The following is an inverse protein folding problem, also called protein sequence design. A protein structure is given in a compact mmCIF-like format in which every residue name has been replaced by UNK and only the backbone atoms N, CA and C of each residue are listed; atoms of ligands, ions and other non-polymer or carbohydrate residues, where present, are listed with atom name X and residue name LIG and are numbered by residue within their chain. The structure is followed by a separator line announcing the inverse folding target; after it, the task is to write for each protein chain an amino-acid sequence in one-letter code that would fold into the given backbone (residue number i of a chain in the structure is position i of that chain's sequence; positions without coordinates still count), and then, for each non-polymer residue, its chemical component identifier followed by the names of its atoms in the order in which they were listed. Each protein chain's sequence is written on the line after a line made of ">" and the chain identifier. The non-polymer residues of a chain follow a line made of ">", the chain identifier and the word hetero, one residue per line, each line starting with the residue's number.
data_IF_031543469093
#
_entry.id   IF_031543469093
#
_cell.length_a   1.000
_cell.length_b   1.000
_cell.length_c   1.000
_cell.angle_alpha   90.00
_cell.angle_beta   90.00
_cell.angle_gamma   90.00
#
_symmetry.space_group_name_H-M   'P 1'
#
loop_
_entity.id
_entity.type
_entity.pdbx_description
1 polymer ?
#
# COMPACT_ATOMS: atom_id res chain seq x y z
N UNK A 1 14.64 52.46 -58.98
CA UNK A 1 15.24 51.69 -58.15
C UNK A 1 14.96 51.07 -57.13
N UNK A 2 14.65 49.99 -57.14
CA UNK A 2 13.37 49.27 -55.99
C UNK A 2 14.42 48.59 -55.46
N UNK A 3 14.53 49.29 -53.64
CA UNK A 3 15.02 48.34 -52.59
C UNK A 3 14.12 47.28 -52.21
N UNK A 4 14.45 46.37 -52.13
CA UNK A 4 13.09 45.19 -51.57
C UNK A 4 13.66 44.79 -50.07
N UNK A 5 13.22 44.99 -49.05
CA UNK A 5 13.09 44.89 -47.61
C UNK A 5 13.14 43.25 -47.61
N UNK A 6 13.86 42.68 -47.04
CA UNK A 6 14.11 41.22 -46.71
C UNK A 6 13.60 41.34 -45.07
N UNK A 7 12.32 40.94 -44.76
CA UNK A 7 12.13 40.65 -43.25
C UNK A 7 12.53 39.58 -42.63
N UNK A 8 13.30 39.40 -41.87
CA UNK A 8 13.76 38.60 -41.16
C UNK A 8 12.56 37.72 -39.69
N UNK A 9 11.87 36.77 -40.19
CA UNK A 9 11.53 36.03 -39.17
C UNK A 9 11.74 35.18 -38.26
N UNK A 10 11.94 35.88 -37.11
CA UNK A 10 12.68 35.23 -35.73
C UNK A 10 11.42 34.39 -35.01
N UNK A 11 11.27 33.24 -35.32
CA UNK A 11 10.81 32.17 -34.53
C UNK A 11 11.06 32.06 -33.06
N UNK A 12 10.72 32.38 -32.09
CA UNK A 12 10.68 31.91 -30.99
C UNK A 12 10.98 31.02 -30.93
N UNK A 13 12.19 29.79 -30.18
CA UNK A 13 12.13 28.85 -30.06
C UNK A 13 11.43 28.46 -28.49
N UNK A 14 10.77 27.82 -28.26
CA UNK A 14 9.82 27.60 -26.94
C UNK A 14 10.66 26.56 -26.69
N UNK A 15 11.67 26.58 -25.79
CA UNK A 15 11.78 25.51 -24.65
C UNK A 15 10.98 24.77 -24.63
N UNK A 16 10.63 23.39 -24.24
CA UNK A 16 9.78 22.51 -23.65
C UNK A 16 10.77 22.11 -22.52
N UNK A 17 10.14 23.04 -21.69
CA UNK A 17 10.63 22.12 -20.11
C UNK A 17 10.28 20.74 -20.01
N UNK A 18 10.96 19.53 -20.36
CA UNK A 18 10.50 18.50 -20.01
C UNK A 18 10.84 18.44 -18.55
N UNK A 19 9.49 18.48 -17.55
CA UNK A 19 10.13 18.20 -16.30
C UNK A 19 10.25 16.63 -16.57
N UNK A 20 12.08 16.31 -16.20
CA UNK A 20 11.70 15.16 -15.94
C UNK A 20 11.73 14.32 -14.79
N UNK A 21 10.41 13.93 -14.60
CA UNK A 21 10.21 13.46 -13.17
C UNK A 21 10.89 11.59 -12.87
N UNK A 22 11.93 12.07 -12.91
CA UNK A 22 13.50 10.53 -12.31
C UNK A 22 12.99 11.14 -11.05
N UNK A 23 12.43 9.31 -10.16
CA UNK A 23 12.70 9.30 -8.97
C UNK A 23 13.84 10.21 -8.21
N UNK A 24 13.85 11.19 -7.24
CA UNK A 24 15.43 11.07 -6.45
C UNK A 24 15.73 10.06 -5.92
N UNK A 25 17.54 10.47 -6.55
CA UNK A 25 18.26 9.17 -5.72
C UNK A 25 18.38 9.05 -4.28
N UNK A 26 17.85 9.68 -3.22
CA UNK A 26 17.78 9.85 -2.14
C UNK A 26 16.34 9.85 -1.45
N UNK A 27 15.81 9.85 -0.76
CA UNK A 27 14.55 9.44 0.13
C UNK A 27 14.59 8.90 1.67
N UNK A 28 13.47 9.16 2.23
CA UNK A 28 13.45 8.68 3.79
C UNK A 28 12.26 7.45 3.49
N UNK A 29 12.85 6.47 3.73
CA UNK A 29 12.59 5.09 4.46
C UNK A 29 11.81 4.99 5.85
N UNK A 30 10.69 5.08 5.24
CA UNK A 30 9.52 5.33 7.13
C UNK A 30 9.26 3.55 7.49
N UNK A 31 9.53 3.22 8.45
CA UNK A 31 9.14 1.41 8.72
C UNK A 31 7.90 1.84 10.17
N UNK A 32 6.99 1.42 9.70
CA UNK A 32 6.13 0.62 10.71
C UNK A 32 6.71 -0.78 11.71
N UNK A 33 6.25 -0.75 12.64
CA UNK A 33 6.50 -2.16 13.39
C UNK A 33 5.23 -2.70 14.57
N UNK A 34 4.91 -3.57 15.35
CA UNK A 34 4.42 -4.23 16.01
C UNK A 34 5.71 -3.44 17.39
N UNK A 35 4.99 -2.75 18.21
CA UNK A 35 6.22 -2.02 19.04
C UNK A 35 5.37 -1.60 20.25
N UNK A 36 5.24 -1.67 21.77
CA UNK A 36 4.81 -0.97 22.58
C UNK A 36 5.19 0.44 22.38
N UNK A 37 4.26 1.39 22.90
CA UNK A 37 4.07 2.83 23.28
C UNK A 37 5.50 3.52 23.86
N UNK A 38 6.12 2.44 24.42
CA UNK A 38 7.66 3.30 25.26
C UNK A 38 9.01 2.96 23.79
N UNK A 39 8.42 2.17 23.07
CA UNK A 39 9.56 1.73 22.18
C UNK A 39 9.62 2.93 21.09
N UNK A 40 10.59 2.82 20.19
CA UNK A 40 10.39 3.49 18.78
C UNK A 40 9.99 2.72 17.44
N UNK A 41 8.54 2.61 17.94
CA UNK A 41 7.42 1.77 16.39
C UNK A 41 7.72 2.47 15.18
N UNK A 42 7.83 3.38 15.73
CA UNK A 42 8.06 3.86 14.07
C UNK A 42 9.50 4.56 13.81
N UNK A 43 10.22 4.04 13.18
CA UNK A 43 11.59 4.29 12.38
C UNK A 43 11.48 4.90 11.41
N UNK A 44 12.92 5.89 10.89
CA UNK A 44 13.08 6.74 9.93
C UNK A 44 14.72 6.42 9.38
N UNK A 45 14.85 6.08 8.45
CA UNK A 45 16.24 6.06 7.47
C UNK A 45 16.33 7.03 6.57
N UNK A 46 17.25 7.74 6.12
CA UNK A 46 17.65 8.14 4.52
C UNK A 46 17.99 6.79 3.98
N UNK A 47 17.39 6.74 2.69
CA UNK A 47 18.19 5.67 1.68
C UNK A 47 18.39 5.94 0.25
N UNK A 48 19.51 5.90 0.38
CA UNK A 48 19.78 5.61 -1.59
C UNK A 48 19.53 4.35 -1.99
N UNK A 49 18.35 5.15 -2.77
CA UNK A 49 17.97 3.64 -3.93
C UNK A 49 18.47 3.18 -5.37
N UNK A 50 19.90 4.00 -5.84
CA UNK A 50 20.78 3.85 -6.70
C UNK A 50 21.57 2.45 -6.17
N UNK A 51 22.58 2.52 -4.57
CA UNK A 51 23.35 2.00 -3.68
C UNK A 51 22.59 1.00 -2.86
N UNK A 52 21.27 1.30 -2.53
CA UNK A 52 20.73 0.81 -1.30
C UNK A 52 21.84 1.07 -0.06
N UNK A 53 22.13 2.22 -0.15
CA UNK A 53 22.85 2.75 1.06
C UNK A 53 21.53 3.09 2.29
N UNK A 54 21.82 2.91 3.64
CA UNK A 54 21.04 3.30 4.06
C UNK A 54 21.56 3.79 5.69
N UNK A 55 20.91 5.43 6.06
CA UNK A 55 21.98 5.54 7.40
C UNK A 55 20.37 6.17 8.37
N UNK A 56 20.50 5.48 10.05
CA UNK A 56 19.50 6.10 10.90
C UNK A 56 19.49 7.57 10.87
N UNK A 57 18.07 7.87 10.86
CA UNK A 57 17.82 9.35 11.18
C UNK A 57 17.17 9.61 12.51
N UNK A 58 16.05 8.56 12.96
CA UNK A 58 15.64 8.59 14.25
C UNK A 58 14.22 7.87 14.42
N UNK A 59 13.43 7.87 15.34
CA UNK A 59 12.09 7.22 15.72
C UNK A 59 11.16 7.99 16.30
N UNK A 60 10.19 7.40 16.75
CA UNK A 60 8.78 7.89 17.32
C UNK A 60 8.77 6.92 18.37
N UNK A 61 8.15 7.41 19.61
CA UNK A 61 7.99 6.58 20.58
C UNK A 61 5.99 7.35 20.56
N UNK A 62 5.57 6.15 21.59
CA UNK A 62 4.18 7.26 22.18
C UNK A 62 2.69 6.54 21.52
N UNK A 63 2.96 5.90 19.93
CA UNK A 63 2.14 4.82 19.60
C UNK A 63 2.29 3.50 19.75
N UNK A 64 1.24 2.63 20.34
CA UNK A 64 1.72 1.16 20.49
C UNK A 64 0.83 0.75 19.41
N UNK A 65 2.10 -0.30 18.90
CA UNK A 65 1.44 -1.06 17.68
C UNK A 65 1.37 0.14 16.43
N UNK A 66 2.14 0.67 16.16
CA UNK A 66 2.25 1.07 14.57
C UNK A 66 2.30 1.07 13.23
N UNK A 67 1.75 -0.18 12.93
CA UNK A 67 2.10 -1.59 11.99
C UNK A 67 1.79 -1.14 10.66
N UNK A 68 0.38 -0.08 10.68
CA UNK A 68 0.62 0.68 9.44
C UNK A 68 0.66 2.07 9.48
N UNK A 69 1.56 2.66 8.63
CA UNK A 69 2.26 4.31 8.16
C UNK A 69 1.45 4.68 6.84
N UNK A 70 1.36 5.94 6.23
CA UNK A 70 1.14 6.28 5.39
C UNK A 70 1.16 7.56 5.11
N UNK A 71 2.43 8.17 3.85
CA UNK A 71 2.25 9.45 4.12
C UNK A 71 1.44 10.45 3.48
N UNK A 72 0.96 11.55 3.67
CA UNK A 72 0.24 12.54 2.72
C UNK A 72 1.09 12.83 1.30
N UNK A 73 0.40 13.08 0.31
CA UNK A 73 0.93 13.04 -0.59
C UNK A 73 1.93 14.20 -1.23
N UNK A 74 2.03 15.09 -0.40
CA UNK A 74 3.15 16.45 -0.32
C UNK A 74 4.74 15.38 0.86
N UNK A 75 4.19 14.95 0.94
CA UNK A 75 5.08 13.72 2.13
C UNK A 75 5.51 15.22 3.80
N UNK A 76 4.79 16.20 3.84
CA UNK A 76 4.83 16.97 5.00
C UNK A 76 3.66 16.14 6.58
N UNK A 77 3.19 15.02 6.07
CA UNK A 77 2.44 14.08 7.04
C UNK A 77 2.80 12.65 7.02
N UNK A 78 2.00 12.49 7.95
CA UNK A 78 2.23 10.84 8.10
C UNK A 78 1.03 10.43 9.19
N UNK A 79 0.53 9.34 8.80
CA UNK A 79 -0.56 8.88 9.17
C UNK A 79 -0.55 7.29 9.43
N UNK A 80 -0.70 7.52 10.95
CA UNK A 80 -0.14 5.94 11.59
C UNK A 80 -1.50 4.79 12.75
N UNK A 81 -1.80 4.20 12.26
CA UNK A 81 -2.79 3.41 13.11
C UNK A 81 -1.91 3.15 14.35
N UNK A 82 -2.86 2.40 15.72
CA UNK A 82 -2.08 2.07 16.45
C UNK A 82 -2.90 1.10 16.76
N UNK A 83 -2.78 -0.22 16.44
CA UNK A 83 -3.20 -1.59 15.92
C UNK A 83 -3.43 -2.13 17.12
N UNK A 84 -4.54 -1.46 18.26
CA UNK A 84 -4.66 -2.74 19.78
C UNK A 84 -5.93 -2.88 19.53
N UNK A 85 -6.65 -3.75 20.39
CA UNK A 85 -7.84 -3.99 20.70
C UNK A 85 -7.89 -3.71 22.13
N UNK A 86 -9.57 -3.92 22.07
CA UNK A 86 -10.20 -3.99 23.64
C UNK A 86 -9.51 -4.98 24.52
N UNK A 87 -9.20 -4.77 25.77
CA UNK A 87 -9.10 -3.39 26.36
C UNK A 87 -8.84 -2.47 26.59
N UNK A 88 -7.69 -2.44 25.24
CA UNK A 88 -6.41 -1.05 25.35
C UNK A 88 -7.36 -0.56 23.91
N UNK A 89 -6.77 0.76 24.10
CA UNK A 89 -7.78 1.67 22.74
C UNK A 89 -6.94 1.94 21.79
N UNK A 90 -7.77 1.49 20.66
CA UNK A 90 -6.90 1.69 19.14
C UNK A 90 -6.88 2.96 18.82
N UNK A 91 -6.15 3.70 18.03
CA UNK A 91 -6.07 4.53 17.31
C UNK A 91 -5.55 5.32 16.48
N UNK A 92 -5.74 6.21 15.62
CA UNK A 92 -5.16 6.71 14.39
C UNK A 92 -4.71 8.19 14.63
N UNK A 93 -3.38 7.87 14.20
CA UNK A 93 -2.29 9.28 14.98
C UNK A 93 -1.97 10.11 13.41
N UNK A 94 -1.70 11.32 13.63
CA UNK A 94 -1.44 12.48 12.67
C UNK A 94 -0.01 12.42 12.97
N UNK A 95 1.01 12.33 12.44
CA UNK A 95 2.25 12.66 12.49
C UNK A 95 2.75 14.12 11.49
N UNK A 96 3.66 14.85 11.56
CA UNK A 96 4.27 16.30 11.24
C UNK A 96 5.63 15.37 10.94
N UNK A 97 6.04 15.85 9.32
CA UNK A 97 6.91 15.41 9.03
C UNK A 97 8.15 15.92 8.35
N UNK A 98 9.44 16.43 8.89
CA UNK A 98 9.87 17.51 8.54
C UNK A 98 11.35 16.95 7.75
N UNK A 99 10.57 17.30 6.37
CA UNK A 99 11.44 16.44 4.95
C UNK A 99 13.14 16.77 4.87
N UNK A 100 13.74 17.94 5.99
CA UNK A 100 14.95 18.70 5.54
C UNK A 100 15.63 17.61 6.62
N UNK A 101 14.91 17.23 8.19
CA UNK A 101 15.94 16.45 9.55
C UNK A 101 15.11 15.11 9.15
N UNK A 102 14.24 14.74 8.75
CA UNK A 102 13.25 13.27 9.18
C UNK A 102 12.89 13.14 10.04
N UNK A 103 12.68 14.49 11.09
CA UNK A 103 12.27 14.15 12.16
C UNK A 103 10.71 14.28 12.32
N UNK A 104 9.81 13.42 13.20
CA UNK A 104 8.67 13.03 13.51
C UNK A 104 8.04 13.89 14.48
N UNK A 105 7.24 13.93 14.55
CA UNK A 105 6.21 14.60 15.75
C UNK A 105 4.64 14.29 15.58
N UNK A 106 3.76 14.02 16.67
CA UNK A 106 3.01 13.52 16.96
C UNK A 106 1.86 14.74 17.06
N UNK A 107 1.26 15.33 16.04
CA UNK A 107 0.30 16.64 16.13
C UNK A 107 -0.93 15.95 16.88
N UNK A 108 -1.73 15.02 16.54
CA UNK A 108 -2.53 14.90 17.72
C UNK A 108 -3.24 13.03 17.42
N UNK A 109 -3.87 12.48 18.28
CA UNK A 109 -4.27 10.83 18.33
C UNK A 109 -6.04 10.83 19.10
N UNK A 110 -6.31 10.41 17.71
CA UNK A 110 -7.65 10.33 17.86
C UNK A 110 -8.06 8.75 18.44
N UNK A 111 -9.17 8.07 19.23
CA UNK A 111 -9.54 7.04 19.00
C UNK A 111 -9.89 6.64 17.97
N UNK A 112 -9.71 5.09 17.61
CA UNK A 112 -10.38 4.29 16.25
C UNK A 112 -11.36 3.75 17.28
N UNK A 113 -13.02 3.85 16.80
CA UNK A 113 -13.65 3.12 17.29
C UNK A 113 -13.86 1.30 16.69
N UNK A 114 -13.16 0.85 15.71
CA UNK A 114 -12.95 -0.01 15.03
C UNK A 114 -11.89 -0.94 16.08
N UNK A 115 -11.91 -2.27 16.04
CA UNK A 115 -10.63 -2.83 16.53
C UNK A 115 -9.68 -3.32 15.69
N UNK A 116 -8.57 -3.21 16.09
CA UNK A 116 -7.36 -3.69 15.11
C UNK A 116 -7.34 -3.00 13.77
N UNK A 117 -6.97 -1.60 13.99
CA UNK A 117 -6.99 -0.84 12.89
C UNK A 117 -5.34 -1.19 11.76
N UNK A 118 -5.45 -2.28 10.93
CA UNK A 118 -4.25 -2.86 10.36
C UNK A 118 -3.90 -1.73 8.81
N UNK A 119 -4.78 -1.17 8.57
CA UNK A 119 -4.40 -0.54 7.32
C UNK A 119 -5.23 1.22 7.58
N UNK A 120 -3.91 2.23 6.61
CA UNK A 120 -4.13 3.72 7.00
C UNK A 120 -4.18 3.89 5.78
N UNK A 121 -5.27 5.03 4.46
CA UNK A 121 -4.32 5.31 3.51
C UNK A 121 -5.32 7.11 3.43
N UNK A 122 -4.83 7.69 2.99
CA UNK A 122 -5.11 9.23 2.85
C UNK A 122 -5.43 9.40 1.55
N UNK A 123 -7.24 10.33 1.45
CA UNK A 123 -7.42 10.56 0.10
C UNK A 123 -6.66 11.22 -1.00
N UNK A 124 -7.36 10.56 -2.34
CA UNK A 124 -6.02 11.63 -3.40
C UNK A 124 -6.34 12.89 -3.05
N UNK A 125 -7.35 13.87 -2.67
CA UNK A 125 -7.70 14.87 -2.13
C UNK A 125 -6.98 15.60 -1.10
N UNK A 126 -6.51 14.74 -0.33
CA UNK A 126 -5.79 15.12 1.01
C UNK A 126 -6.42 15.10 1.96
N UNK A 127 -8.03 15.52 1.72
CA UNK A 127 -8.97 16.04 3.11
C UNK A 127 -9.36 14.84 3.49
N UNK A 128 -9.26 13.40 3.36
CA UNK A 128 -9.34 12.15 4.41
C UNK A 128 -8.41 11.38 4.78
N UNK A 129 -8.92 10.71 6.37
CA UNK A 129 -7.77 9.47 5.92
C UNK A 129 -8.86 8.09 6.34
N UNK A 130 -8.74 7.25 5.99
CA UNK A 130 -9.48 5.96 6.24
C UNK A 130 -8.36 4.69 6.66
N UNK A 131 -9.19 4.45 7.68
CA UNK A 131 -8.67 3.00 8.29
C UNK A 131 -8.95 1.82 8.69
N UNK A 132 -8.65 0.71 8.02
CA UNK A 132 -9.58 -0.47 7.73
C UNK A 132 -9.30 -1.92 8.98
N UNK A 133 -10.35 -1.70 9.57
CA UNK A 133 -10.57 -2.34 10.56
C UNK A 133 -10.81 -3.66 11.27
N UNK A 134 -10.06 -4.75 11.49
CA UNK A 134 -9.60 -6.17 11.13
C UNK A 134 -10.57 -6.89 11.87
N UNK A 135 -10.42 -6.68 13.54
CA UNK A 135 -11.53 -7.20 14.01
C UNK A 135 -12.69 -6.52 14.16
N UNK A 136 -12.99 -5.01 14.19
CA UNK A 136 -14.03 -4.66 14.06
C UNK A 136 -14.79 -4.74 12.71
N UNK A 137 -14.35 -5.06 11.89
CA UNK A 137 -14.99 -5.44 10.59
C UNK A 137 -15.55 -3.99 9.71
N UNK A 138 -14.88 -2.85 9.92
CA UNK A 138 -15.41 -1.54 9.60
C UNK A 138 -14.30 -0.68 8.87
N UNK A 139 -15.06 0.64 8.35
CA UNK A 139 -14.25 1.55 8.04
C UNK A 139 -14.28 2.50 8.72
N UNK A 140 -12.86 3.45 9.14
CA UNK A 140 -13.43 4.72 10.30
C UNK A 140 -12.55 5.37 9.51
N UNK A 141 -13.67 6.10 8.92
CA UNK A 141 -13.19 8.05 8.35
C UNK A 141 -12.50 9.23 9.29
N UNK A 142 -11.64 9.81 9.10
CA UNK A 142 -11.30 11.30 9.67
C UNK A 142 -10.91 12.44 8.97
N UNK A 143 -11.76 13.45 8.80
CA UNK A 143 -11.63 14.85 7.99
C UNK A 143 -9.86 14.67 8.39
N UNK A 144 -9.24 15.53 7.59
CA UNK A 144 -8.21 16.28 8.29
C UNK A 144 -7.78 18.09 8.54
N UNK A 145 -7.66 18.18 9.14
CA UNK A 145 -7.80 19.79 9.14
C UNK A 145 -6.84 20.51 8.78
N UNK A 146 -6.33 22.15 8.77
CA UNK A 146 -5.60 22.33 7.77
C UNK A 146 -4.60 22.32 8.36
N UNK A 147 -3.97 22.07 9.72
CA UNK A 147 -2.72 21.79 10.28
C UNK A 147 -2.42 20.56 9.89
N UNK A 148 -3.02 19.71 9.67
CA UNK A 148 -2.73 17.75 9.43
C UNK A 148 -3.05 16.97 10.52
N UNK A 149 -4.04 17.67 11.62
CA UNK A 149 -4.85 17.16 12.38
C UNK A 149 -6.21 16.23 11.91
N UNK A 150 -6.01 14.84 12.68
CA UNK A 150 -7.54 13.87 12.17
C UNK A 150 -8.51 15.17 13.40
N UNK A 151 -9.43 14.81 12.72
CA UNK A 151 -11.01 15.22 13.48
C UNK A 151 -11.51 14.08 14.11
N UNK A 152 -12.55 14.03 14.58
CA UNK A 152 -13.87 12.86 14.87
C UNK A 152 -13.89 11.85 14.39
N UNK A 153 -13.71 10.71 14.41
CA UNK A 153 -13.97 9.41 13.71
C UNK A 153 -15.51 9.06 12.99
N UNK A 154 -15.80 9.42 11.82
CA UNK A 154 -17.06 8.69 11.61
C UNK A 154 -17.05 6.59 10.74
N UNK A 155 -17.74 5.94 11.60
CA UNK A 155 -17.70 4.15 11.49
C UNK A 155 -18.81 3.89 10.76
N UNK A 156 -17.87 3.18 9.41
CA UNK A 156 -18.93 2.89 8.29
C UNK A 156 -19.19 1.04 8.53
N UNK A 157 -19.90 0.82 9.23
CA UNK A 157 -20.16 -0.92 9.35
C UNK A 157 -20.49 -1.65 8.28
N UNK A 158 -19.84 -2.93 8.51
CA UNK A 158 -20.71 -3.96 7.08
C UNK A 158 -20.71 -4.85 7.59
N UNK A 159 -21.77 -5.61 6.92
CA UNK A 159 -22.41 -7.25 7.31
C UNK A 159 -22.22 -8.11 6.60
N UNK A 160 -22.20 -9.99 6.96
CA UNK A 160 -21.74 -10.53 5.92
C UNK A 160 -20.73 -11.45 6.55
N UNK A 161 -20.91 -12.98 5.78
CA UNK A 161 -19.46 -13.82 6.54
C UNK A 161 -19.56 -14.34 5.15
N UNK A 162 -18.69 -15.23 4.88
CA UNK A 162 -18.39 -16.06 3.72
C UNK A 162 -18.30 -17.80 3.96
N UNK A 163 -17.04 -18.49 3.44
CA UNK A 163 -17.21 -19.80 3.28
C UNK A 163 -16.26 -20.40 4.92
N UNK A 164 -15.73 -19.60 5.10
CA UNK A 164 -14.58 -20.55 6.46
C UNK A 164 -15.02 -19.87 7.78
N UNK A 165 -14.96 -21.64 8.26
CA UNK A 165 -16.17 -20.90 9.24
C UNK A 165 -15.56 -20.41 10.89
N UNK A 166 -14.05 -20.80 10.61
CA UNK A 166 -13.08 -19.91 11.44
C UNK A 166 -12.73 -18.43 11.22
N UNK A 167 -12.53 -18.22 10.30
CA UNK A 167 -11.90 -17.12 9.42
C UNK A 167 -12.47 -16.10 8.82
N UNK A 168 -14.25 -16.24 8.51
CA UNK A 168 -15.13 -15.49 8.09
C UNK A 168 -16.29 -15.42 8.82
N UNK A 169 -16.44 -15.27 9.67
CA UNK A 169 -17.38 -15.16 10.33
C UNK A 169 -18.19 -13.93 10.63
N UNK A 170 -17.69 -13.11 9.95
CA UNK A 170 -18.25 -11.66 10.02
C UNK A 170 -17.17 -11.18 8.90
N UNK A 171 -17.91 -9.29 8.84
CA UNK A 171 -16.61 -8.66 7.87
C UNK A 171 -14.89 -8.56 8.94
N UNK A 172 -14.01 -8.29 7.93
CA UNK A 172 -12.85 -8.11 8.22
C UNK A 172 -12.33 -7.64 7.65
N UNK A 173 -12.10 -5.99 7.97
CA UNK A 173 -11.96 -5.11 6.73
C UNK A 173 -10.03 -5.01 7.04
N UNK A 174 -9.47 -5.75 5.53
CA UNK A 174 -7.61 -5.58 5.84
C UNK A 174 -7.06 -4.45 4.73
N UNK A 175 -7.53 -3.98 4.38
CA UNK A 175 -7.44 -2.43 3.14
C UNK A 175 -8.42 -1.73 2.48
N UNK A 176 -8.07 -0.73 2.52
CA UNK A 176 -8.74 0.36 1.93
C UNK A 176 -7.56 0.61 0.81
N UNK A 177 -8.21 0.70 -0.51
CA UNK A 177 -7.18 1.00 -2.26
C UNK A 177 -8.57 2.28 -2.54
N UNK A 178 -7.29 3.27 -3.40
CA UNK A 178 -8.29 3.92 -4.17
C UNK A 178 -8.05 3.53 -5.66
N UNK A 179 -8.84 3.38 -6.81
CA UNK A 179 -8.66 3.45 -8.23
C UNK A 179 -7.58 4.49 -8.74
N UNK A 180 -6.90 4.31 -9.66
CA UNK A 180 -5.86 5.16 -10.24
C UNK A 180 -6.08 6.50 -10.37
N UNK A 181 -7.32 6.79 -10.93
CA UNK A 181 -8.24 7.84 -11.30
C UNK A 181 -8.45 8.82 -9.86
N UNK A 182 -8.61 8.15 -9.19
CA UNK A 182 -8.97 8.36 -8.01
C UNK A 182 -10.43 9.11 -7.54
N UNK A 183 -11.39 8.19 -8.36
CA UNK A 183 -13.14 8.22 -8.54
C UNK A 183 -13.50 7.14 -7.25
N UNK A 184 -12.51 6.03 -6.95
CA UNK A 184 -13.28 5.02 -6.36
C UNK A 184 -12.52 4.68 -5.14
N UNK A 185 -13.00 4.43 -3.87
CA UNK A 185 -12.20 3.93 -3.04
C UNK A 185 -12.86 2.62 -2.80
N UNK A 186 -11.91 1.51 -2.45
CA UNK A 186 -12.39 0.27 -2.25
C UNK A 186 -11.71 -0.35 -1.40
N UNK A 187 -12.47 -1.48 -0.69
CA UNK A 187 -12.52 -2.03 0.62
C UNK A 187 -12.48 -3.28 0.61
N UNK A 188 -11.45 -3.78 0.85
CA UNK A 188 -11.06 -5.33 1.20
C UNK A 188 -11.39 -5.97 2.44
N UNK A 189 -12.52 -6.96 2.43
CA UNK A 189 -13.27 -7.41 2.96
C UNK A 189 -12.94 -9.04 2.56
N UNK A 190 -12.19 -9.42 3.89
CA UNK A 190 -11.37 -10.73 3.93
C UNK A 190 -12.95 -11.63 4.68
N UNK A 191 -13.80 -11.37 5.38
CA UNK A 191 -14.67 -11.78 6.39
C UNK A 191 -16.14 -12.14 4.95
N UNK A 192 -16.12 -11.49 3.94
CA UNK A 192 -16.89 -11.89 3.70
C UNK A 192 -16.62 -12.20 1.63
N UNK A 193 -15.43 -12.25 1.54
CA UNK A 193 -14.88 -12.63 0.08
C UNK A 193 -15.45 -11.42 -0.38
N UNK A 194 -15.32 -9.96 0.02
CA UNK A 194 -15.60 -9.05 -1.33
C UNK A 194 -14.37 -7.48 -1.44
N UNK A 195 -14.87 -6.67 -2.58
CA UNK A 195 -14.13 -5.42 -2.46
C UNK A 195 -15.31 -4.68 -1.68
N UNK A 196 -15.88 -3.48 -1.49
CA UNK A 196 -16.43 -3.39 -1.24
C UNK A 196 -16.26 -1.71 -2.00
N UNK A 197 -16.99 -0.94 -2.59
CA UNK A 197 -16.69 -0.31 -3.92
C UNK A 197 -17.48 1.56 -3.90
N UNK A 198 -17.34 2.26 -3.21
CA UNK A 198 -17.64 3.35 -3.44
C UNK A 198 -16.71 4.42 -3.61
N UNK A 199 -17.66 5.69 -4.14
CA UNK A 199 -17.35 7.51 -4.99
C UNK A 199 -16.44 7.34 -4.04
N UNK A 200 -15.11 8.14 -4.73
CA UNK A 200 -14.43 8.67 -3.46
C UNK A 200 -14.50 10.34 -3.22
N UNK A 201 -15.65 10.89 -4.05
CA UNK A 201 -16.17 12.27 -3.28
C UNK A 201 -16.33 12.44 -2.18
N UNK A 202 -15.95 13.20 -0.88
CA UNK A 202 -16.58 13.47 -0.06
C UNK A 202 -16.25 12.12 0.85
N UNK A 203 -17.10 12.42 1.77
CA UNK A 203 -16.83 10.85 2.88
C UNK A 203 -17.72 10.18 2.41
N UNK A 204 -17.69 9.05 2.69
CA UNK A 204 -17.94 7.92 2.35
C UNK A 204 -19.86 7.67 2.28
N UNK A 205 -19.87 7.14 1.21
CA UNK A 205 -21.82 7.26 1.19
C UNK A 205 -22.23 5.68 0.95
N UNK A 206 -22.60 5.33 2.17
CA UNK A 206 -23.24 3.78 1.55
C UNK A 206 -24.57 3.53 0.82
N UNK A 207 -24.98 4.50 0.74
CA UNK A 207 -26.43 4.21 -0.44
C UNK A 207 -25.66 4.33 -1.96
N UNK A 208 -24.11 4.64 -1.72
CA UNK A 208 -23.49 4.32 -3.22
C UNK A 208 -22.42 2.98 -3.61
N UNK A 209 -22.66 2.73 -2.37
CA UNK A 209 -21.81 1.19 -2.34
C UNK A 209 -22.02 -0.18 -3.54
N UNK A 210 -21.40 -0.22 -4.27
CA UNK A 210 -21.39 -1.39 -4.68
C UNK A 210 -20.52 -2.71 -4.37
N UNK A 211 -20.38 -3.76 -4.39
CA UNK A 211 -19.83 -5.61 -4.21
C UNK A 211 -19.08 -5.76 -5.29
N UNK A 212 -17.87 -5.74 -5.32
CA UNK A 212 -17.41 -6.89 -5.96
C UNK A 212 -16.60 -8.35 -5.35
N UNK A 213 -18.01 -9.03 -5.96
CA UNK A 213 -17.52 -10.53 -5.57
C UNK A 213 -16.57 -11.49 -5.78
N UNK A 214 -15.99 -12.03 -5.06
CA UNK A 214 -14.41 -12.43 -4.95
C UNK A 214 -15.00 -14.22 -5.48
N UNK A 215 -13.55 -14.64 -5.07
CA UNK A 215 -14.07 -16.61 -4.96
C UNK A 215 -14.08 -17.00 -3.38
N UNK A 216 -15.22 -17.52 -3.46
CA UNK A 216 -15.54 -18.19 -2.18
C UNK A 216 -14.26 -18.59 -1.36
N UNK A 217 -14.34 -17.96 -0.32
CA UNK A 217 -12.67 -18.57 0.87
C UNK A 217 -11.35 -18.13 0.61
N UNK A 218 -11.75 -16.86 -0.18
CA UNK A 218 -10.22 -16.36 -0.69
C UNK A 218 -9.81 -15.18 0.23
N UNK A 219 -10.38 -14.89 1.11
CA UNK A 219 -10.00 -13.93 1.91
C UNK A 219 -9.61 -12.65 1.51
N UNK A 220 -9.79 -11.67 0.99
CA UNK A 220 -9.12 -10.84 0.31
C UNK A 220 -8.78 -9.77 1.44
N UNK A 221 -7.33 -9.70 0.73
CA UNK A 221 -6.34 -8.55 1.75
C UNK A 221 -6.00 -7.27 1.25
N UNK A 222 -4.75 -7.66 0.37
CA UNK A 222 -4.36 -6.25 -0.21
C UNK A 222 -4.77 -6.40 -1.72
N UNK A 223 -5.16 -5.01 -2.08
CA UNK A 223 -5.04 -5.03 -3.63
C UNK A 223 -4.34 -4.04 -4.45
N UNK A 224 -3.35 -4.08 -5.37
CA UNK A 224 -2.61 -3.24 -5.85
C UNK A 224 -3.09 -2.82 -7.31
N UNK A 225 -3.28 -1.95 -7.68
CA UNK A 225 -3.47 -0.90 -8.91
C UNK A 225 -1.65 -1.22 -10.60
N UNK A 226 -1.55 -2.02 -11.49
CA UNK A 226 -0.78 -1.56 -12.33
C UNK A 226 -0.68 0.13 -12.77
N UNK A 227 0.75 0.26 -12.66
CA UNK A 227 0.92 1.86 -13.26
C UNK A 227 0.26 2.38 -14.38
N UNK A 228 -0.06 1.52 -15.22
CA UNK A 228 -0.70 2.37 -16.46
C UNK A 228 -2.47 2.52 -15.91
N UNK A 229 -2.81 1.54 -14.59
CA UNK A 229 -3.92 2.12 -14.17
C UNK A 229 -5.28 1.04 -14.68
N UNK A 230 -4.96 0.23 -15.65
CA UNK A 230 -5.94 -0.77 -16.76
C UNK A 230 -6.06 -1.78 -15.64
N UNK A 231 -5.48 -2.47 -14.59
CA UNK A 231 -5.57 -3.83 -14.00
C UNK A 231 -4.96 -4.01 -12.82
N UNK A 232 -6.15 -4.40 -11.92
CA UNK A 232 -5.96 -4.79 -10.27
C UNK A 232 -5.32 -6.26 -10.04
N UNK A 233 -4.90 -6.18 -8.75
CA UNK A 233 -4.06 -7.45 -8.83
C UNK A 233 -4.96 -7.68 -6.91
N UNK A 234 -5.68 -8.44 -6.70
CA UNK A 234 -6.34 -8.49 -5.19
C UNK A 234 -5.44 -10.10 -4.71
N UNK A 235 -4.60 -10.07 -4.14
CA UNK A 235 -4.16 -11.08 -2.81
C UNK A 235 -5.23 -11.46 -2.03
N UNK A 236 -5.77 -12.91 -2.27
CA UNK A 236 -6.31 -13.53 -1.22
C UNK A 236 -5.49 -14.23 0.23
N UNK A 237 -5.52 -13.24 1.15
CA UNK A 237 -4.87 -14.52 2.81
C UNK A 237 -5.06 -15.61 2.80
N UNK A 238 -6.13 -16.25 2.85
CA UNK A 238 -6.91 -17.50 3.34
C UNK A 238 -6.82 -18.99 2.32
N UNK A 239 -6.83 -18.01 0.64
CA UNK A 239 -6.49 -19.22 -0.74
C UNK A 239 -5.27 -19.20 -1.11
N UNK A 240 -4.26 -17.89 -0.99
CA UNK A 240 -2.75 -17.58 -1.04
C UNK A 240 -3.47 -18.00 -2.57
N UNK A 241 -4.50 -17.08 -3.45
CA UNK A 241 -4.74 -16.85 -4.50
C UNK A 241 -4.66 -15.05 -4.86
N UNK A 242 -4.45 -14.78 -6.49
CA UNK A 242 -4.33 -13.61 -7.10
C UNK A 242 -5.42 -13.73 -7.19
N UNK A 243 -6.64 -12.58 -7.59
CA UNK A 243 -7.58 -12.28 -8.30
C UNK A 243 -7.15 -11.37 -9.35
N UNK A 244 -6.89 -11.39 -10.96
CA UNK A 244 -6.53 -10.21 -12.07
C UNK A 244 -7.64 -9.66 -12.03
N UNK A 245 -7.96 -8.61 -12.19
CA UNK A 245 -9.19 -7.34 -12.27
C UNK A 245 -8.70 -6.52 -13.59
N UNK A 246 -9.39 -6.26 -14.57
CA UNK A 246 -9.60 -5.31 -15.69
C UNK A 246 -10.09 -4.33 -14.99
N UNK A 247 -9.28 -3.15 -14.76
CA UNK A 247 -10.33 -2.03 -14.56
C UNK A 247 -10.75 -1.14 -16.06
N UNK A 248 -11.85 -0.77 -15.72
CA UNK A 248 -12.23 -0.09 -17.46
C UNK A 248 -13.03 1.41 -16.78
N UNK A 249 -12.14 2.21 -17.26
CA UNK A 249 -12.83 3.88 -16.90
C UNK A 249 -13.69 4.40 -17.54
N UNK A 250 -14.33 3.89 -18.57
CA UNK A 250 -15.50 4.28 -19.41
C UNK A 250 -17.04 3.48 -19.04
N UNK A 251 -16.68 2.82 -17.85
CA UNK A 251 -17.88 1.51 -17.84
C UNK A 251 -18.95 1.93 -16.56
N UNK A 252 -20.31 1.89 -16.50
CA UNK A 252 -20.83 1.97 -15.46
C UNK A 252 -20.34 1.21 -14.67
N UNK A 253 -20.53 1.44 -12.91
CA UNK A 253 -19.88 1.13 -11.67
C UNK A 253 -19.75 -0.68 -11.52
N UNK A 254 -20.45 -1.02 -11.69
CA UNK A 254 -20.92 -2.83 -11.76
C UNK A 254 -19.68 -3.23 -13.08
N UNK A 255 -19.32 -2.77 -14.42
CA UNK A 255 -18.89 -3.48 -15.09
C UNK A 255 -17.52 -3.28 -14.84
N UNK A 256 -16.99 -1.84 -13.95
CA UNK A 256 -15.21 -1.22 -14.32
C UNK A 256 -14.90 -2.27 -13.87
N UNK A 257 -14.89 -3.00 -12.92
CA UNK A 257 -13.95 -4.20 -12.52
C UNK A 257 -14.79 -5.69 -12.95
N UNK A 258 -14.26 -6.12 -13.64
CA UNK A 258 -13.96 -7.52 -14.73
C UNK A 258 -13.26 -8.64 -13.86
N UNK A 259 -12.86 -9.67 -13.36
CA UNK A 259 -12.27 -10.34 -12.93
C UNK A 259 -12.00 -11.15 -14.21
N UNK A 260 -10.40 -11.48 -14.50
CA UNK A 260 -10.30 -12.31 -15.61
C UNK A 260 -9.68 -13.31 -15.55
N UNK A 261 -8.65 -13.88 -14.61
CA UNK A 261 -8.01 -15.10 -13.95
C UNK A 261 -8.12 -14.74 -12.45
N UNK A 262 -7.89 -15.86 -12.07
CA UNK A 262 -7.45 -16.44 -10.77
C UNK A 262 -6.18 -17.29 -10.77
N UNK A 263 -5.32 -16.93 -10.50
CA UNK A 263 -4.10 -17.80 -9.95
C UNK A 263 -3.29 -17.94 -8.77
N UNK A 264 -3.21 -19.50 -8.04
CA UNK A 264 -2.42 -19.88 -7.27
C UNK A 264 -1.80 -19.17 -7.05
N UNK A 265 -0.79 -18.14 -6.28
CA UNK A 265 0.28 -17.67 -5.52
C UNK A 265 1.03 -18.62 -4.63
N UNK A 266 0.54 -19.13 -3.38
CA UNK A 266 0.79 -19.44 -2.45
C UNK A 266 0.91 -21.09 -2.35
N UNK A 267 1.74 -21.64 -2.99
CA UNK A 267 1.71 -23.48 -3.33
C UNK A 267 1.49 -24.10 -2.17
N UNK A 268 2.00 -23.96 -1.00
CA UNK A 268 1.96 -24.34 0.03
C UNK A 268 0.69 -24.61 0.97
N UNK A 269 -0.26 -23.73 0.48
CA UNK A 269 -1.84 -23.61 0.98
C UNK A 269 -1.52 -23.59 2.57
N UNK A 270 -0.95 -22.06 3.04
CA UNK A 270 0.01 -21.94 4.08
C UNK A 270 -1.54 -20.90 4.44
N UNK A 271 -2.14 -20.36 4.36
CA UNK A 271 -3.45 -19.45 4.84
C UNK A 271 -2.86 -18.31 4.86
N UNK A 272 -1.65 -17.64 4.84
CA UNK A 272 -1.29 -16.84 5.23
C UNK A 272 -0.21 -15.54 4.25
N UNK A 273 -0.91 -15.62 3.33
CA UNK A 273 -0.50 -14.85 1.92
C UNK A 273 -0.74 -12.85 2.35
N UNK A 274 -0.19 -12.26 2.00
CA UNK A 274 0.17 -11.12 2.83
C UNK A 274 0.12 -9.93 1.99
N UNK A 275 1.19 -9.17 1.74
CA UNK A 275 1.32 -8.27 0.71
C UNK A 275 1.62 -8.60 -1.02
N UNK A 276 1.21 -7.26 -1.70
CA UNK A 276 1.40 -7.38 -3.07
C UNK A 276 1.36 -6.19 -3.67
N UNK A 277 2.56 -6.02 -4.88
CA UNK A 277 2.94 -5.16 -5.36
C UNK A 277 3.36 -5.41 -7.31
N UNK A 278 2.91 -4.30 -7.70
CA UNK A 278 3.64 -4.23 -9.12
C UNK A 278 4.56 -3.70 -9.10
N UNK A 279 5.74 -4.17 -10.07
CA UNK A 279 6.62 -3.08 -10.58
C UNK A 279 6.19 -1.74 -11.18
N UNK A 280 7.28 -0.73 -10.81
CA UNK A 280 6.93 0.61 -11.06
C UNK A 280 7.09 0.68 -12.64
N UNK A 281 8.10 -0.55 -13.53
CA UNK A 281 7.71 -0.84 -15.04
C UNK A 281 6.30 -1.63 -15.24
N UNK A 282 5.77 -2.09 -14.37
CA UNK A 282 4.30 -2.65 -14.97
C UNK A 282 4.85 -4.11 -15.19
N UNK A 283 5.39 -4.48 -15.39
CA UNK A 283 6.59 -5.85 -15.96
C UNK A 283 6.02 -6.91 -15.10
N UNK A 284 6.30 -6.76 -13.91
CA UNK A 284 6.18 -8.02 -12.79
C UNK A 284 5.33 -7.56 -11.47
N UNK A 285 4.78 -8.83 -11.17
CA UNK A 285 4.31 -8.71 -10.07
C UNK A 285 4.67 -9.52 -8.63
N UNK A 286 4.38 -8.96 -7.28
CA UNK A 286 5.20 -9.73 -6.45
C UNK A 286 4.05 -9.89 -5.85
N UNK A 287 3.93 -10.87 -4.59
CA UNK A 287 3.42 -11.20 -3.64
C UNK A 287 4.12 -12.26 -2.53
N UNK A 288 3.88 -12.09 -1.06
CA UNK A 288 4.42 -11.97 0.09
C UNK A 288 3.48 -13.36 0.90
N UNK A 289 4.50 -14.16 0.94
CA UNK A 289 3.72 -15.34 1.63
C UNK A 289 4.22 -15.94 3.06
N UNK A 290 3.57 -16.09 3.88
CA UNK A 290 3.95 -16.24 5.51
C UNK A 290 3.63 -17.86 6.14
N UNK A 291 4.03 -18.42 6.99
CA UNK A 291 3.45 -19.37 7.76
C UNK A 291 3.94 -20.74 7.31
N UNK A 292 3.86 -20.96 6.47
CA UNK A 292 4.66 -22.09 6.16
C UNK A 292 5.77 -21.81 4.33
N UNK A 293 6.85 -21.81 4.60
CA UNK A 293 7.99 -21.63 3.21
C UNK A 293 7.51 -19.50 3.06
N UNK A 294 8.68 -19.24 4.41
CA UNK A 294 8.03 -17.53 3.69
C UNK A 294 8.68 -16.99 2.47
N UNK A 295 8.45 -16.12 1.64
CA UNK A 295 9.07 -15.56 0.71
C UNK A 295 8.36 -14.88 -0.18
N UNK A 296 8.20 -14.94 -1.65
CA UNK A 296 7.50 -13.84 -2.40
C UNK A 296 7.43 -14.98 -3.77
N UNK A 297 6.37 -14.73 -4.45
CA UNK A 297 5.62 -15.21 -5.39
C UNK A 297 6.08 -14.20 -6.67
N UNK A 298 6.80 -14.42 -7.61
CA UNK A 298 7.03 -13.34 -8.46
C UNK A 298 6.49 -13.88 -9.91
N UNK A 299 5.94 -12.61 -10.33
CA UNK A 299 5.04 -13.03 -11.72
C UNK A 299 5.53 -12.13 -13.01
N UNK A 300 5.70 -12.56 -13.80
CA UNK A 300 5.36 -11.27 -15.42
C UNK A 300 3.89 -11.03 -15.53
N UNK A 301 3.53 -9.76 -16.05
CA UNK A 301 2.44 -9.13 -16.41
C UNK A 301 2.49 -9.31 -18.08
N UNK A 302 1.64 -9.59 -18.52
CA UNK A 302 1.07 -9.56 -19.76
C UNK A 302 0.43 -7.98 -20.41
N UNK A 303 1.02 -7.52 -20.74
CA UNK A 303 0.63 -6.18 -21.28
C UNK A 303 -0.30 -5.46 -21.64
N UNK A 304 -0.52 -6.71 -22.50
CA UNK A 304 -1.98 -6.82 -23.42
C UNK A 304 -2.78 -6.89 -22.81
N UNK A 305 -3.22 -7.89 -21.69
CA UNK A 305 -4.57 -8.13 -20.70
C UNK A 305 -4.12 -8.47 -19.83
N UNK A 306 -3.58 -7.68 -18.67
CA UNK A 306 -2.76 -7.76 -17.53
C UNK A 306 -2.73 -9.40 -16.87
N UNK A 307 -2.71 -10.76 -17.65
CA UNK A 307 -2.63 -11.76 -17.50
C UNK A 307 -0.95 -11.93 -16.29
N UNK A 308 -1.20 -12.82 -15.75
CA UNK A 308 0.14 -13.02 -15.07
C UNK A 308 0.60 -14.71 -15.13
N UNK A 309 1.77 -14.81 -15.12
CA UNK A 309 2.30 -15.88 -15.08
C UNK A 309 3.38 -15.87 -13.88
N UNK A 310 3.51 -17.46 -13.14
CA UNK A 310 4.82 -17.56 -12.59
C UNK A 310 6.30 -17.24 -13.11
N UNK A 311 6.64 -16.90 -12.73
CA UNK A 311 8.47 -16.67 -13.24
C UNK A 311 9.48 -17.35 -11.86
N UNK A 312 9.13 -16.94 -10.69
CA UNK A 312 10.03 -17.10 -9.98
C UNK A 312 9.85 -17.20 -8.28
N UNK A 313 10.60 -17.43 -7.62
CA UNK A 313 10.14 -17.31 -6.11
C UNK A 313 11.14 -17.05 -5.60
N UNK A 314 11.07 -16.32 -4.25
CA UNK A 314 12.36 -15.66 -3.38
C UNK A 314 12.11 -16.40 -2.30
N UNK A 315 13.26 -16.85 -1.59
CA UNK A 315 12.79 -17.32 -0.04
C UNK A 315 13.30 -15.85 0.93
N UNK A 316 12.77 -15.91 2.20
CA UNK A 316 13.11 -14.27 2.29
C UNK A 316 13.32 -14.79 4.54
N UNK A 317 13.30 -13.69 4.66
CA UNK A 317 13.44 -14.33 6.29
C UNK A 317 11.45 -14.74 6.98
N UNK A 318 11.73 -14.94 8.36
CA UNK A 318 10.19 -15.52 8.64
C UNK A 318 9.18 -14.47 8.95
N UNK A 319 7.96 -14.91 8.12
CA UNK A 319 7.20 -14.24 8.13
C UNK A 319 7.08 -12.43 7.17
N UNK A 320 7.35 -12.70 6.33
CA UNK A 320 7.35 -11.36 5.42
C UNK A 320 5.61 -10.92 4.76
N UNK A 321 5.79 -9.62 6.55
CA UNK A 321 4.64 -9.27 6.06
C UNK A 321 3.81 -8.04 5.30
N UNK A 322 5.20 -7.58 4.82
CA UNK A 322 4.91 -6.32 4.06
C UNK A 322 6.12 -6.05 3.77
N UNK A 323 6.20 -5.57 2.08
CA UNK A 323 7.00 -5.03 0.94
C UNK A 323 7.08 -4.18 0.39
N UNK A 324 8.29 -3.75 -0.58
CA UNK A 324 7.87 -2.34 -0.98
C UNK A 324 8.82 -2.76 -2.13
N UNK A 325 8.63 -2.12 -3.37
CA UNK A 325 9.52 -1.86 -4.16
C UNK A 325 10.25 -0.16 -4.81
N UNK A 326 11.53 -0.08 -4.57
CA UNK A 326 12.12 1.54 -4.60
C UNK A 326 11.16 2.38 -5.95
N UNK A 327 11.29 3.34 -5.92
CA UNK A 327 10.43 3.87 -7.23
C UNK A 327 11.38 3.87 -8.40
N UNK A 328 12.79 3.37 -8.48
CA UNK A 328 13.50 3.47 -9.61
C UNK A 328 13.91 2.16 -10.00
N UNK A 329 12.87 1.12 -9.36
CA UNK A 329 12.22 -0.36 -9.64
C UNK A 329 13.62 -1.52 -9.52
N UNK A 330 14.59 -0.33 -8.98
CA UNK A 330 16.01 -1.84 -8.68
C UNK A 330 16.18 -2.45 -7.51
N UNK A 331 15.66 -1.92 -6.26
CA UNK A 331 15.63 -2.80 -5.51
C UNK A 331 14.13 -3.03 -4.90
N UNK A 332 14.28 -4.27 -3.96
CA UNK A 332 13.07 -4.98 -3.39
C UNK A 332 13.20 -5.26 -1.64
N UNK A 333 12.67 -4.11 -1.09
CA UNK A 333 13.01 -4.33 0.34
C UNK A 333 12.21 -5.19 1.26
N UNK A 334 12.19 -6.19 2.14
CA UNK A 334 11.08 -7.13 2.73
C UNK A 334 11.42 -6.71 4.24
N UNK A 335 9.90 -6.60 4.68
CA UNK A 335 9.59 -6.32 6.14
C UNK A 335 10.27 -7.86 7.25
N UNK A 336 10.42 -8.61 7.52
CA UNK A 336 10.42 -10.17 7.58
C UNK A 336 10.03 -9.78 9.62
N UNK A 337 8.60 -10.05 9.81
CA UNK A 337 8.55 -9.47 11.23
C UNK A 337 9.10 -10.92 12.59
N UNK A 338 9.12 -11.86 12.10
CA UNK A 338 9.59 -12.64 13.41
C UNK A 338 10.97 -13.23 13.37
N UNK A 339 11.33 -12.54 11.90
CA UNK A 339 13.01 -12.40 11.97
C UNK A 339 13.55 -11.36 11.99
N UNK A 340 12.58 -10.20 13.06
CA UNK A 340 13.01 -8.53 13.23
C UNK A 340 14.06 -8.09 12.42
N UNK A 341 13.77 -8.26 11.06
CA UNK A 341 14.77 -7.78 10.02
C UNK A 341 13.92 -7.18 8.94
N UNK A 342 14.41 -6.40 8.24
CA UNK A 342 14.59 -6.05 6.83
C UNK A 342 15.42 -6.57 6.12
N UNK A 343 15.18 -7.06 4.98
CA UNK A 343 16.01 -7.70 3.79
C UNK A 343 16.01 -7.17 2.79
N UNK A 344 16.77 -6.38 1.79
CA UNK A 344 16.73 -5.80 0.56
C UNK A 344 17.76 -6.70 -0.72
N UNK A 345 16.74 -6.78 -1.20
CA UNK A 345 16.91 -7.75 -2.71
C UNK A 345 16.97 -7.13 -3.79
N UNK A 346 18.18 -6.99 -4.75
CA UNK A 346 18.29 -6.38 -6.01
C UNK A 346 17.04 -7.44 -6.85
N UNK A 347 16.87 -6.38 -7.89
CA UNK A 347 15.38 -6.80 -8.95
C UNK A 347 16.53 -6.61 -9.86
N UNK A 348 16.60 -7.75 -10.81
CA UNK A 348 16.87 -7.93 -12.05
C UNK A 348 15.23 -7.64 -13.18
N UNK A 349 15.69 -6.36 -13.80
CA UNK A 349 14.32 -5.41 -14.15
C UNK A 349 13.99 -6.30 -15.62
N UNK A 350 14.56 -7.30 -15.73
CA UNK A 350 14.49 -7.78 -17.56
C UNK A 350 13.66 -9.31 -16.84
N UNK A 351 13.95 -9.30 -15.90
CA UNK A 351 13.21 -11.28 -15.75
C UNK A 351 12.65 -11.01 -14.54
N UNK A 352 12.23 -10.17 -13.81
CA UNK A 352 11.57 -9.98 -12.29
C UNK A 352 12.39 -10.60 -11.08
N UNK A 353 13.54 -11.58 -11.07
CA UNK A 353 13.86 -12.49 -10.17
C UNK A 353 14.69 -11.52 -9.38
N UNK A 354 14.77 -11.48 -7.99
CA UNK A 354 15.34 -10.83 -6.56
C UNK A 354 16.62 -11.94 -6.88
N UNK A 355 17.71 -11.08 -6.01
CA UNK A 355 19.04 -11.62 -5.53
C UNK A 355 19.58 -10.48 -4.56
N UNK A 356 19.61 -11.08 -3.46
CA UNK A 356 19.86 -10.79 -2.07
C UNK A 356 21.15 -10.17 -2.06
N UNK A 357 21.54 -8.94 -1.46
CA UNK A 357 22.34 -7.91 -1.31
C UNK A 357 23.57 -8.64 -0.30
N UNK A 358 22.35 -8.92 0.90
CA UNK A 358 23.27 -9.29 1.59
C UNK A 358 22.89 -8.20 2.84
N UNK A 359 22.71 -7.05 2.56
CA UNK A 359 21.97 -5.44 3.30
C UNK A 359 20.75 -5.91 4.10
N UNK A 360 21.08 -5.36 4.99
CA UNK A 360 19.47 -5.52 6.19
C UNK A 360 19.36 -4.33 7.10
N UNK A 361 18.06 -4.27 7.35
CA UNK A 361 17.91 -3.32 8.83
C UNK A 361 17.69 -4.02 9.84
N UNK A 362 17.91 -3.61 10.74
CA UNK A 362 17.46 -4.72 12.21
C UNK A 362 16.58 -3.53 12.72
N UNK A 363 15.47 -4.12 12.98
CA UNK A 363 14.36 -3.85 13.36
C UNK A 363 13.31 -4.85 13.99
N UNK A 364 13.06 -4.53 15.73
CA UNK A 364 11.90 -5.34 16.07
C UNK A 364 10.66 -5.49 15.71
N UNK A 365 9.95 -7.04 14.89
CA UNK A 365 8.69 -6.54 14.54
C UNK A 365 8.19 -6.02 13.17
N UNK A 366 9.25 -5.33 11.89
CA UNK A 366 9.15 -4.57 11.15
C UNK A 366 7.51 -5.06 10.14
N UNK A 367 6.93 -4.08 9.92
CA UNK A 367 5.76 -4.64 9.29
C UNK A 367 5.16 -3.60 8.26
N UNK A 368 5.94 -2.45 8.07
CA UNK A 368 5.11 -1.69 7.12
C UNK A 368 6.47 -0.87 6.53
N UNK A 369 6.57 -0.60 5.22
CA UNK A 369 7.49 0.29 4.67
C UNK A 369 6.66 0.79 4.26
N UNK A 370 7.32 2.11 3.88
CA UNK A 370 6.44 3.40 3.36
C UNK A 370 7.66 4.29 2.70
N UNK A 371 7.99 5.47 1.72
CA UNK A 371 9.51 5.88 1.16
C UNK A 371 8.97 7.39 0.74
N UNK A 372 9.52 7.81 1.11
CA UNK A 372 9.12 9.66 1.02
C UNK A 372 10.21 10.33 0.14
N UNK A 373 9.86 11.24 -0.99
CA UNK A 373 10.94 12.21 -1.31
C UNK A 373 10.95 13.59 -2.06
#
# INVERSE_FOLDING_TARGET
>A
MNIKKLATYILPATMLMSCNNQPKDEGFLIIGSYASAEEEGIKVYRFDQENAEMSYVGGLAGISNPSFVYPSKDGQFIYAVGEDVAPDTPTANALRFDKATGALEIINTQPNPGDAPCNIIVSPDGQWVYTSNYFGGNIDEYHIEADGSLGVARSIEFQGKSKDPERQTHPYLHAVNFSPDGKFLLADDLGTDRIHVFPAEGPIDTELMADLFTVPGLGPRHLCFSPNGKYAYLLGELSGEIVSINYADDSPLVMKFLITQVTKADTLDAGGSADIHVSPDGKFLYASHRLKGDGLSIFSIDQDNGKIERVGYQNTGIHPRNFMITPNGKYLLVACRDSNVIQIFKRNMETGLLKDTGKTIEMSNPVCLQMIY
#
